data_IF_600391005063
#
_entry.id   IF_600391005063
#
_cell.length_a   1.000
_cell.length_b   1.000
_cell.length_c   1.000
_cell.angle_alpha   90.00
_cell.angle_beta   90.00
_cell.angle_gamma   90.00
#
_symmetry.space_group_name_H-M   'P 1'
#
loop_
_entity.id
_entity.type
_entity.pdbx_description
1 polymer ?
#
# COMPACT_ATOMS: atom_id res chain seq x y z
N UNK A 1 -31.18 1.74 10.88
CA UNK A 1 -31.60 1.15 9.63
C UNK A 1 -30.03 0.44 9.24
N UNK A 2 -30.26 -0.89 8.43
CA UNK A 2 -28.82 -1.18 7.79
C UNK A 2 -28.58 -0.20 6.66
N UNK A 3 -27.23 0.20 6.91
CA UNK A 3 -26.64 0.50 6.08
C UNK A 3 -26.05 -0.20 4.89
N UNK A 4 -25.50 -0.08 3.32
CA UNK A 4 -25.43 -0.57 2.32
C UNK A 4 -24.41 -0.12 2.19
N UNK A 5 -23.51 -0.49 1.42
CA UNK A 5 -22.18 0.66 0.98
C UNK A 5 -21.72 -0.19 -0.53
N UNK A 6 -21.19 0.58 -1.28
CA UNK A 6 -20.80 -0.53 -2.68
C UNK A 6 -18.95 -0.33 -2.45
N UNK A 7 -18.55 -1.69 -2.75
CA UNK A 7 -17.30 -1.86 -2.06
C UNK A 7 -16.72 -2.26 -3.01
N UNK A 8 -15.34 -2.12 -3.57
CA UNK A 8 -14.49 -2.78 -4.62
C UNK A 8 -13.62 -3.48 -4.02
N UNK A 9 -14.05 -5.20 -4.45
CA UNK A 9 -13.56 -6.24 -4.00
C UNK A 9 -12.96 -6.64 -5.28
N UNK A 10 -11.42 -7.50 -4.97
CA UNK A 10 -10.68 -8.32 -5.90
C UNK A 10 -11.75 -8.95 -6.68
N UNK A 11 -11.70 -9.37 -7.67
CA UNK A 11 -12.71 -10.49 -8.16
C UNK A 11 -12.33 -12.14 -9.00
N UNK A 12 -11.25 -11.78 -8.49
CA UNK A 12 -10.25 -13.47 -9.57
C UNK A 12 -9.87 -13.43 -8.51
N UNK A 13 -9.77 -15.23 -8.28
CA UNK A 13 -9.03 -16.10 -7.44
C UNK A 13 -8.13 -15.69 -7.14
N UNK A 14 -7.63 -15.57 -5.56
CA UNK A 14 -6.38 -15.33 -4.94
C UNK A 14 -5.15 -16.08 -4.73
N UNK A 15 -3.48 -15.98 -5.57
CA UNK A 15 -2.86 -17.06 -4.90
C UNK A 15 -3.18 -18.14 -3.55
N UNK A 16 -3.01 -19.31 -3.60
CA UNK A 16 -2.28 -19.80 -2.04
C UNK A 16 -1.26 -19.65 -1.88
N UNK A 17 -1.10 -19.77 -0.63
CA UNK A 17 0.21 -19.61 0.53
C UNK A 17 0.82 -21.56 -0.29
N UNK A 18 1.75 -21.46 0.45
CA UNK A 18 2.43 -22.82 0.42
C UNK A 18 1.87 -23.24 1.80
N UNK A 19 2.73 -24.59 2.20
CA UNK A 19 2.17 -25.41 3.16
C UNK A 19 3.42 -24.69 3.84
N UNK A 20 4.11 -24.56 3.61
CA UNK A 20 5.64 -23.64 4.54
C UNK A 20 5.54 -22.23 5.18
N UNK A 21 4.46 -21.70 4.42
CA UNK A 21 4.14 -20.14 5.19
C UNK A 21 3.54 -20.35 6.46
N UNK A 22 4.33 -19.22 6.96
CA UNK A 22 4.04 -18.98 8.97
C UNK A 22 2.61 -18.83 8.68
N UNK A 23 2.22 -19.41 10.06
CA UNK A 23 0.51 -18.78 10.01
C UNK A 23 -0.16 -17.00 10.14
N UNK A 24 0.99 -16.63 10.61
CA UNK A 24 0.85 -14.96 10.87
C UNK A 24 1.18 -14.18 9.77
N UNK A 25 1.61 -14.74 8.41
CA UNK A 25 1.59 -14.31 7.40
C UNK A 25 0.55 -14.52 6.20
N UNK A 26 -0.40 -15.69 6.82
CA UNK A 26 -1.41 -16.05 5.91
C UNK A 26 -2.17 -15.17 5.95
N UNK A 27 -2.62 -14.04 5.75
CA UNK A 27 -3.70 -12.78 5.74
C UNK A 27 -3.97 -12.34 4.04
N UNK A 28 -5.30 -11.88 4.40
CA UNK A 28 -5.87 -11.70 2.66
C UNK A 28 -4.71 -10.81 2.05
N UNK A 29 -4.32 -9.48 2.97
CA UNK A 29 -3.60 -8.52 2.26
C UNK A 29 -2.52 -9.49 1.62
N UNK A 30 -1.68 -10.53 2.50
CA UNK A 30 -0.50 -11.20 2.05
C UNK A 30 -1.09 -11.60 0.45
N UNK A 31 -2.25 -12.64 0.50
CA UNK A 31 -2.80 -12.83 -0.52
C UNK A 31 -2.95 -12.53 -1.87
N UNK A 32 -3.65 -11.20 -1.54
CA UNK A 32 -3.34 -9.77 -2.85
C UNK A 32 -1.65 -9.98 -3.03
N UNK A 33 -0.85 -9.66 -1.74
CA UNK A 33 0.80 -9.69 -2.31
C UNK A 33 1.17 -10.36 -2.89
N UNK A 34 0.87 -11.85 -2.68
CA UNK A 34 1.14 -12.64 -3.84
C UNK A 34 0.82 -12.96 -5.10
N UNK A 35 -0.35 -12.62 -5.13
CA UNK A 35 -1.46 -12.63 -6.80
C UNK A 35 -0.31 -11.27 -7.43
N UNK A 36 -0.04 -10.39 -6.80
CA UNK A 36 0.67 -9.32 -7.62
C UNK A 36 2.27 -9.90 -7.71
N UNK A 37 2.73 -10.36 -7.01
CA UNK A 37 4.10 -10.61 -7.00
C UNK A 37 4.55 -11.71 -8.00
N UNK A 38 3.83 -12.51 -8.12
CA UNK A 38 3.76 -13.60 -8.94
C UNK A 38 3.67 -13.37 -10.43
N UNK A 39 3.11 -12.13 -10.97
CA UNK A 39 3.23 -11.52 -12.20
C UNK A 39 4.39 -10.62 -12.51
N UNK A 40 5.00 -10.35 -11.44
CA UNK A 40 6.59 -9.42 -11.77
C UNK A 40 7.51 -10.68 -11.19
N UNK A 41 6.99 -11.93 -10.98
CA UNK A 41 8.55 -13.18 -10.10
C UNK A 41 9.71 -13.00 -11.03
N UNK A 42 9.59 -13.09 -12.06
CA UNK A 42 10.21 -13.21 -13.36
C UNK A 42 11.39 -11.88 -13.02
N UNK A 43 10.97 -10.85 -13.37
CA UNK A 43 11.70 -9.11 -12.89
C UNK A 43 12.41 -9.60 -11.18
N UNK A 44 11.71 -9.81 -10.25
CA UNK A 44 11.88 -9.94 -8.85
C UNK A 44 13.04 -11.23 -8.96
N UNK A 45 12.90 -12.29 -9.45
CA UNK A 45 14.76 -12.96 -9.58
C UNK A 45 15.20 -12.94 -10.40
N UNK A 46 15.20 -12.13 -11.26
CA UNK A 46 16.67 -11.79 -11.94
C UNK A 46 17.22 -10.56 -11.29
N UNK A 47 16.45 -9.68 -10.50
CA UNK A 47 17.06 -8.95 -9.78
C UNK A 47 17.99 -9.78 -8.74
N UNK A 48 17.14 -10.26 -7.85
CA UNK A 48 17.99 -11.37 -6.82
C UNK A 48 19.31 -11.97 -7.20
N UNK A 49 18.68 -12.85 -8.68
CA UNK A 49 19.98 -13.19 -9.21
C UNK A 49 21.48 -12.49 -9.62
N UNK A 50 21.14 -11.80 -10.44
CA UNK A 50 22.07 -10.25 -10.31
C UNK A 50 22.53 -9.06 -9.44
N UNK A 51 22.12 -8.96 -8.43
CA UNK A 51 22.66 -8.03 -6.96
C UNK A 51 22.69 -8.83 -6.21
N UNK A 52 21.95 -10.32 -5.81
CA UNK A 52 21.97 -11.12 -4.15
C UNK A 52 21.16 -10.64 -3.24
N UNK A 53 20.76 -11.50 -2.61
CA UNK A 53 19.59 -11.44 -1.69
C UNK A 53 19.60 -10.51 -0.55
N UNK A 54 20.80 -9.73 0.01
CA UNK A 54 21.14 -9.00 0.38
C UNK A 54 21.55 -7.08 0.17
N UNK A 55 20.71 -7.21 -1.37
CA UNK A 55 20.96 -6.40 -2.44
C UNK A 55 19.60 -5.89 -2.64
N UNK A 56 18.41 -6.70 -2.54
CA UNK A 56 17.53 -6.62 -3.35
C UNK A 56 16.48 -6.03 -1.88
N UNK A 57 16.04 -5.09 -1.57
CA UNK A 57 15.32 -4.48 -0.44
C UNK A 57 13.62 -4.42 -0.50
N UNK A 58 12.87 -4.58 0.09
CA UNK A 58 11.64 -4.75 0.15
C UNK A 58 10.87 -3.01 1.02
N UNK A 59 10.03 -2.42 0.14
CA UNK A 59 9.74 -1.18 1.10
C UNK A 59 7.55 -1.47 0.14
N UNK A 60 6.79 -1.42 1.27
CA UNK A 60 5.45 -2.09 1.11
C UNK A 60 4.18 -0.93 1.80
N UNK A 61 3.73 0.31 0.80
CA UNK A 61 3.24 1.08 1.31
C UNK A 61 1.46 0.21 1.59
N UNK A 62 1.13 0.33 2.99
CA UNK A 62 -0.20 -0.24 3.56
C UNK A 62 -0.80 0.39 4.56
N UNK A 63 -1.95 0.93 4.77
CA UNK A 63 -2.71 1.42 6.17
C UNK A 63 -3.11 0.35 7.17
N UNK A 64 -3.67 -0.59 6.83
CA UNK A 64 -4.21 -1.41 7.97
C UNK A 64 -3.24 -2.70 8.23
N UNK A 65 -2.63 -3.19 7.42
CA UNK A 65 -2.28 -4.54 7.39
C UNK A 65 -3.17 -5.73 7.01
N UNK A 66 -3.10 -6.90 8.06
CA UNK A 66 -3.73 -7.70 8.34
C UNK A 66 -4.73 -7.72 9.62
N UNK A 67 -5.24 -6.63 10.02
CA UNK A 67 -5.68 -6.18 10.49
C UNK A 67 -7.49 -7.19 10.90
N UNK A 68 -7.90 -7.22 9.77
CA UNK A 68 -9.29 -8.02 9.57
C UNK A 68 -9.24 -9.62 10.01
N UNK A 69 -8.15 -10.17 10.56
CA UNK A 69 -7.86 -11.94 10.61
C UNK A 69 -8.33 -11.78 12.04
N UNK A 70 -7.89 -10.41 12.96
CA UNK A 70 -8.48 -10.59 14.54
C UNK A 70 -10.24 -9.85 14.62
N UNK A 71 -10.25 -9.37 13.68
CA UNK A 71 -11.98 -9.17 13.38
C UNK A 71 -12.80 -9.66 14.67
N UNK A 72 -12.64 -10.93 14.37
CA UNK A 72 -14.11 -12.09 15.14
C UNK A 72 -13.29 -12.35 16.47
N UNK A 73 -11.94 -11.86 17.14
CA UNK A 73 -11.59 -11.65 18.65
C UNK A 73 -12.01 -10.56 19.31
N UNK A 74 -11.55 -9.26 18.08
CA UNK A 74 -12.15 -8.06 18.91
C UNK A 74 -13.82 -8.20 19.12
N UNK A 75 -14.98 -8.36 18.13
CA UNK A 75 -16.09 -9.25 18.13
C UNK A 75 -16.54 -9.55 19.38
N UNK A 76 -15.90 -10.99 19.45
CA UNK A 76 -16.37 -11.90 20.58
C UNK A 76 -15.69 -11.11 22.04
N UNK A 77 -14.78 -10.18 21.84
CA UNK A 77 -14.92 -9.08 23.22
C UNK A 77 -15.57 -8.13 23.31
N UNK A 78 -15.77 -7.34 22.64
CA UNK A 78 -17.09 -6.62 22.83
C UNK A 78 -18.35 -7.10 23.10
N UNK A 79 -18.84 -8.47 22.80
CA UNK A 79 -20.09 -9.23 23.14
C UNK A 79 -20.22 -9.59 24.72
N UNK A 80 -18.68 -10.42 24.87
CA UNK A 80 -18.58 -11.16 26.20
C UNK A 80 -17.81 -9.90 27.28
N UNK A 81 -16.76 -9.29 27.13
CA UNK A 81 -16.29 -8.49 27.88
C UNK A 81 -14.64 -9.34 28.09
N UNK A 82 -14.50 -10.81 27.44
CA UNK A 82 -13.20 -11.11 27.80
C UNK A 82 -12.29 -11.26 26.29
N UNK A 83 -11.58 -10.75 26.28
CA UNK A 83 -10.31 -10.77 25.72
C UNK A 83 -9.43 -11.83 25.24
N UNK A 84 -9.63 -12.41 24.40
CA UNK A 84 -9.31 -14.04 24.21
C UNK A 84 -7.28 -14.05 23.39
N UNK A 85 -6.38 -14.00 24.13
CA UNK A 85 -5.36 -13.25 23.81
C UNK A 85 -4.98 -14.49 23.10
N UNK A 86 -5.35 -15.78 22.96
CA UNK A 86 -4.65 -17.16 22.10
C UNK A 86 -5.08 -16.84 20.55
N UNK A 87 -6.48 -16.36 20.81
CA UNK A 87 -6.87 -15.73 19.04
C UNK A 87 -6.38 -14.67 18.69
N UNK A 88 -5.93 -13.73 18.92
CA UNK A 88 -5.22 -12.45 18.40
C UNK A 88 -3.72 -12.79 17.80
N UNK A 89 -3.43 -12.57 17.12
CA UNK A 89 -2.56 -12.41 16.29
C UNK A 89 -1.60 -11.08 16.59
N UNK A 90 -1.04 -10.39 16.98
CA UNK A 90 0.02 -9.44 17.48
C UNK A 90 0.56 -9.06 15.70
N UNK A 91 1.45 -10.21 15.21
CA UNK A 91 2.05 -9.76 14.34
C UNK A 91 0.93 -9.71 12.70
N UNK A 92 -0.26 -9.98 12.62
CA UNK A 92 -0.95 -10.33 11.93
C UNK A 92 -1.42 -8.66 11.70
N UNK A 93 -1.11 -7.72 12.53
CA UNK A 93 -1.77 -6.71 13.07
C UNK A 93 -0.79 -5.31 12.60
N UNK A 94 0.98 -6.03 12.70
CA UNK A 94 1.66 -5.25 12.48
C UNK A 94 1.72 -4.83 11.00
N UNK A 95 2.26 -3.25 10.72
CA UNK A 95 2.13 -2.93 9.51
C UNK A 95 3.53 -3.49 8.97
N UNK A 96 4.51 -3.93 9.44
CA UNK A 96 5.95 -4.56 8.65
C UNK A 96 5.17 -6.11 7.75
N UNK A 97 4.13 -6.63 8.52
CA UNK A 97 3.62 -7.61 7.94
C UNK A 97 3.65 -8.21 6.13
N UNK A 98 3.32 -7.20 5.27
CA UNK A 98 3.39 -7.35 4.28
C UNK A 98 4.63 -7.39 3.60
N UNK A 99 5.60 -6.53 4.16
CA UNK A 99 6.90 -6.51 3.69
C UNK A 99 8.05 -7.69 4.51
N UNK A 100 7.65 -8.36 5.51
CA UNK A 100 7.92 -9.41 6.02
C UNK A 100 7.68 -10.34 5.45
N UNK A 101 6.31 -10.74 4.75
CA UNK A 101 5.84 -11.80 3.72
C UNK A 101 6.79 -11.74 2.98
N UNK A 102 7.29 -10.57 1.78
CA UNK A 102 7.73 -10.67 0.60
C UNK A 102 9.38 -10.85 1.07
N UNK A 103 10.18 -10.86 1.81
CA UNK A 103 11.73 -10.92 2.56
C UNK A 103 11.74 -12.55 2.88
N UNK A 104 10.34 -13.18 3.46
CA UNK A 104 10.26 -14.59 3.59
C UNK A 104 10.51 -15.25 2.15
N UNK A 105 9.21 -15.01 1.52
CA UNK A 105 8.91 -15.32 0.73
C UNK A 105 10.13 -15.21 -0.92
N UNK A 106 10.84 -14.89 -0.65
CA UNK A 106 12.20 -14.80 -1.76
C UNK A 106 13.44 -14.75 -1.23
N UNK A 107 13.21 -14.96 0.56
CA UNK A 107 14.40 -15.79 1.29
C UNK A 107 15.57 -14.34 1.15
N UNK A 108 14.93 -13.06 1.24
CA UNK A 108 15.87 -11.44 1.17
C UNK A 108 16.25 -11.36 2.58
N UNK A 109 17.90 -11.33 2.80
CA UNK A 109 18.70 -10.69 3.36
C UNK A 109 18.86 -9.06 3.56
N UNK A 110 18.12 -8.01 3.06
CA UNK A 110 18.65 -6.82 2.92
C UNK A 110 16.83 -5.69 3.53
N UNK A 111 16.93 -4.85 3.25
CA UNK A 111 16.41 -4.20 4.48
C UNK A 111 15.01 -4.42 4.25
N UNK A 112 13.88 -4.63 5.03
CA UNK A 112 12.38 -4.74 4.63
C UNK A 112 11.58 -4.12 5.10
N UNK A 113 10.58 -3.12 5.13
CA UNK A 113 9.69 -2.34 6.07
C UNK A 113 8.77 -1.94 5.38
N UNK A 114 7.55 -1.68 6.29
CA UNK A 114 6.44 -0.82 5.47
C UNK A 114 6.72 0.60 5.70
N UNK A 115 5.82 1.49 5.45
CA UNK A 115 5.38 2.77 5.37
C UNK A 115 4.17 3.07 4.92
N UNK A 116 3.82 4.21 5.94
CA UNK A 116 1.91 4.24 6.47
C UNK A 116 1.47 5.86 6.71
N UNK A 117 1.36 6.71 5.41
CA UNK A 117 1.10 7.21 4.92
C UNK A 117 -0.52 7.70 4.34
N UNK A 118 -0.96 7.27 5.24
CA UNK A 118 -2.79 6.99 4.41
C UNK A 118 -2.50 6.44 3.35
N UNK A 119 -3.36 7.32 2.55
CA UNK A 119 -3.56 7.07 1.10
C UNK A 119 -2.52 7.38 0.35
N UNK A 120 -1.42 7.65 0.48
CA UNK A 120 0.11 8.40 -0.12
C UNK A 120 0.40 7.11 0.40
N UNK A 121 0.70 6.06 0.82
CA UNK A 121 1.47 5.05 1.14
C UNK A 121 1.95 4.53 0.04
N UNK A 122 1.21 3.96 -0.52
CA UNK A 122 1.99 3.27 -2.21
C UNK A 122 2.97 4.48 -2.61
N UNK A 123 2.97 5.41 -3.07
CA UNK A 123 3.60 6.17 -3.85
C UNK A 123 5.06 6.46 -3.22
N UNK A 124 4.60 6.80 -1.72
CA UNK A 124 5.48 6.97 -0.22
C UNK A 124 6.76 5.85 -0.56
N UNK A 125 6.09 4.67 -0.66
CA UNK A 125 6.67 3.59 -1.12
C UNK A 125 8.07 3.14 -2.18
N UNK A 126 7.19 3.81 -3.49
CA UNK A 126 8.29 4.39 -4.42
C UNK A 126 9.10 5.17 -4.39
N UNK A 127 9.01 6.35 -3.79
CA UNK A 127 9.91 7.77 -3.49
C UNK A 127 10.86 6.92 -2.67
N UNK A 128 10.62 6.24 -1.29
CA UNK A 128 11.31 5.17 -0.26
C UNK A 128 12.88 4.41 -1.23
N UNK A 129 11.95 3.68 -2.30
CA UNK A 129 12.74 2.71 -2.95
C UNK A 129 14.02 3.74 -3.66
N UNK A 130 13.52 4.57 -4.69
CA UNK A 130 14.51 5.26 -5.49
C UNK A 130 15.34 6.16 -3.97
N UNK A 131 15.15 6.61 -2.74
CA UNK A 131 16.24 6.63 -1.78
C UNK A 131 16.89 5.88 -1.20
N UNK A 132 16.12 4.44 -1.45
CA UNK A 132 17.41 3.44 -1.51
C UNK A 132 18.34 3.08 -1.94
N UNK A 133 17.95 3.60 -3.42
CA UNK A 133 19.10 3.28 -4.48
C UNK A 133 19.67 4.20 -4.37
N UNK A 134 19.52 5.45 -4.49
CA UNK A 134 20.69 6.53 -4.29
C UNK A 134 21.36 6.69 -3.08
N UNK A 135 20.87 6.01 -2.51
CA UNK A 135 22.31 6.37 -1.44
C UNK A 135 22.75 4.56 -1.10
N UNK A 136 22.78 4.18 -2.31
CA UNK A 136 23.56 2.82 -2.19
C UNK A 136 23.09 1.56 -1.09
N UNK A 137 22.12 1.65 -0.57
CA UNK A 137 21.59 0.48 0.56
C UNK A 137 21.32 -0.71 -0.12
N UNK A 138 20.38 -0.16 -1.38
CA UNK A 138 20.24 -1.56 -2.18
C UNK A 138 20.78 -1.11 -3.75
N UNK A 139 20.25 -2.54 -4.53
CA UNK A 139 20.82 -2.38 -5.87
C UNK A 139 19.18 -2.23 -6.69
N UNK A 140 18.58 -3.64 -5.82
CA UNK A 140 17.05 -3.51 -6.78
C UNK A 140 16.10 -2.88 -5.41
N UNK A 141 14.93 -2.75 -5.01
CA UNK A 141 13.95 -2.35 -4.56
C UNK A 141 12.68 -3.09 -5.02
N UNK A 142 12.62 -4.18 -4.66
CA UNK A 142 10.21 -4.54 -4.56
C UNK A 142 9.72 -3.66 -3.48
N UNK A 143 8.69 -2.41 -4.74
CA UNK A 143 8.61 -1.70 -4.10
C UNK A 143 6.55 -1.65 -4.54
N UNK A 144 5.45 -1.02 -3.95
CA UNK A 144 4.20 -0.67 -4.23
C UNK A 144 3.77 -0.45 -2.73
N UNK A 145 2.09 -0.99 -3.25
CA UNK A 145 1.00 -0.86 -1.86
C UNK A 145 0.16 -1.97 -1.78
N UNK A 146 -0.74 -2.60 -0.86
CA UNK A 146 -1.47 -3.13 -0.80
C UNK A 146 -2.16 -2.68 0.40
N UNK A 147 -3.47 -2.76 -0.05
CA UNK A 147 -4.31 -2.75 1.27
C UNK A 147 -5.99 -3.64 0.56
N UNK A 148 -6.09 -4.61 1.82
CA UNK A 148 -7.21 -5.07 1.95
C UNK A 148 -8.61 -4.78 2.46
N UNK A 149 -9.71 -5.02 2.16
CA UNK A 149 -10.74 -4.97 3.00
C UNK A 149 -11.28 -4.92 3.69
N UNK A 150 -11.24 -4.54 5.03
CA UNK A 150 -11.18 -4.74 6.18
C UNK A 150 -12.48 -3.89 7.19
N UNK A 151 -13.11 -4.03 8.14
CA UNK A 151 -14.22 -3.60 8.56
C UNK A 151 -13.68 -2.37 9.25
N UNK A 152 -12.54 -2.41 9.99
CA UNK A 152 -12.19 -0.99 10.74
C UNK A 152 -12.12 0.23 9.88
N UNK A 153 -11.33 0.09 8.39
CA UNK A 153 -11.36 1.24 7.60
C UNK A 153 -13.10 1.21 7.27
N UNK A 154 -13.88 0.38 6.84
CA UNK A 154 -15.45 0.86 6.52
C UNK A 154 -15.95 1.05 7.35
N UNK A 155 -15.90 0.76 8.79
CA UNK A 155 -16.85 1.52 10.10
C UNK A 155 -16.03 2.90 10.28
N UNK A 156 -14.53 2.83 9.97
CA UNK A 156 -13.78 4.18 10.50
C UNK A 156 -14.83 5.25 9.09
N UNK A 157 -14.78 4.90 7.91
CA UNK A 157 -14.82 6.01 7.05
C UNK A 157 -16.63 6.49 7.09
N UNK A 158 -17.39 5.18 7.33
CA UNK A 158 -19.21 5.36 7.80
C UNK A 158 -18.67 6.64 8.87
N UNK A 159 -18.39 6.13 10.05
CA UNK A 159 -18.20 7.15 11.12
C UNK A 159 -18.04 8.76 10.66
N UNK A 160 -17.29 8.82 9.44
CA UNK A 160 -17.51 10.09 8.69
C UNK A 160 -17.86 10.63 7.81
N UNK A 161 -19.31 9.75 7.53
CA UNK A 161 -20.37 10.06 7.01
C UNK A 161 -19.58 10.16 5.51
N UNK A 162 -18.64 9.58 5.10
CA UNK A 162 -18.35 9.71 3.53
C UNK A 162 -18.10 8.34 2.66
N UNK A 163 -18.97 7.60 3.00
CA UNK A 163 -18.95 6.45 2.36
C UNK A 163 -20.27 6.39 1.36
N UNK A 164 -20.08 6.41 -0.35
CA UNK A 164 -21.52 6.61 -0.75
C UNK A 164 -21.92 4.78 -0.92
N UNK A 165 -23.42 5.09 -0.95
CA UNK A 165 -24.67 3.98 -1.33
C UNK A 165 -24.15 3.60 -3.06
N UNK A 166 -23.78 4.25 -4.00
CA UNK A 166 -23.70 4.43 -5.42
C UNK A 166 -22.13 4.14 -5.33
N UNK A 167 -22.05 3.44 -7.30
CA UNK A 167 -20.50 3.85 -7.40
C UNK A 167 -20.50 5.48 -7.30
N UNK A 168 -19.31 5.75 -6.71
CA UNK A 168 -19.02 7.15 -6.94
C UNK A 168 -18.50 7.55 -8.40
N UNK A 169 -18.76 9.14 -9.15
CA UNK A 169 -17.76 9.65 -9.66
C UNK A 169 -16.87 10.69 -9.51
N UNK A 170 -16.03 10.11 -9.75
CA UNK A 170 -14.98 11.29 -9.04
C UNK A 170 -14.53 12.77 -10.02
N UNK A 171 -14.66 13.81 -9.24
CA UNK A 171 -14.86 14.79 -9.99
C UNK A 171 -15.90 15.43 -10.44
N UNK A 172 -16.80 14.54 -10.12
CA UNK A 172 -18.42 14.75 -10.83
C UNK A 172 -18.93 16.12 -9.53
N UNK A 173 -19.82 16.93 -10.06
CA UNK A 173 -20.24 17.93 -9.21
C UNK A 173 -21.29 17.25 -8.51
N UNK A 174 -22.02 16.25 -9.19
CA UNK A 174 -23.07 15.05 -8.49
C UNK A 174 -22.33 14.02 -7.39
N UNK A 175 -20.87 14.02 -7.38
CA UNK A 175 -20.38 12.98 -5.76
C UNK A 175 -20.67 13.43 -5.06
N UNK A 176 -21.15 12.16 -4.18
CA UNK A 176 -21.71 11.69 -2.94
C UNK A 176 -20.96 11.31 -1.86
N UNK A 177 -19.37 11.25 -2.04
CA UNK A 177 -18.72 10.44 -1.32
C UNK A 177 -17.56 9.56 -1.97
N UNK A 178 -16.91 8.24 -1.21
CA UNK A 178 -16.16 7.78 -1.83
C UNK A 178 -16.43 6.04 -1.55
N UNK A 179 -15.73 5.30 -2.09
CA UNK A 179 -15.98 3.96 -2.42
C UNK A 179 -14.56 3.23 -1.98
N UNK A 180 -14.93 2.32 -0.72
CA UNK A 180 -13.67 1.37 -0.28
C UNK A 180 -13.68 0.44 -1.30
N UNK A 181 -12.49 0.49 -1.49
CA UNK A 181 -11.58 -0.79 -2.02
C UNK A 181 -10.68 -2.06 -1.48
N UNK A 182 -10.18 -2.68 -2.40
CA UNK A 182 -8.66 -3.54 -1.87
C UNK A 182 -8.45 -3.66 -3.48
N UNK A 183 -6.73 -3.82 -2.69
CA UNK A 183 -5.86 -4.01 -4.32
C UNK A 183 -4.50 -3.95 -3.98
N UNK A 184 -3.67 -4.19 -4.53
CA UNK A 184 -2.44 -4.65 -4.49
C UNK A 184 -1.50 -4.19 -6.02
N UNK A 185 -0.36 -3.70 -6.25
CA UNK A 185 0.46 -2.88 -7.30
C UNK A 185 1.95 -3.10 -6.60
N UNK A 186 3.02 -4.19 -7.10
CA UNK A 186 4.44 -3.64 -7.33
C UNK A 186 4.87 -3.70 -8.58
N UNK A 187 6.36 -3.29 -7.99
CA UNK A 187 7.01 -2.85 -9.09
C UNK A 187 9.01 -3.44 -8.81
N UNK A 188 9.60 -4.02 -9.45
CA UNK A 188 11.23 -3.78 -8.99
C UNK A 188 11.47 -2.46 -9.70
N UNK A 189 12.13 -1.88 -8.80
CA UNK A 189 12.84 -0.78 -9.12
C UNK A 189 14.40 -1.26 -9.28
N UNK A 190 15.41 -0.71 -9.93
CA UNK A 190 16.55 -0.52 -9.59
C UNK A 190 17.17 0.63 -10.38
N UNK A 191 18.75 0.98 -10.11
CA UNK A 191 19.56 1.92 -11.29
C UNK A 191 19.94 1.48 -12.37
N UNK A 192 19.53 0.44 -12.78
CA UNK A 192 20.31 -0.02 -14.24
C UNK A 192 19.22 0.37 -15.42
N UNK A 193 19.35 0.82 -16.29
CA UNK A 193 18.61 1.49 -17.32
C UNK A 193 17.86 0.12 -18.07
N UNK A 194 17.26 -0.78 -17.59
CA UNK A 194 16.69 -2.24 -18.31
C UNK A 194 15.32 -1.70 -18.60
N UNK A 195 14.72 -0.68 -18.43
CA UNK A 195 13.04 -0.07 -18.85
C UNK A 195 13.09 1.02 -19.13
N UNK A 196 11.77 1.26 -20.22
CA UNK A 196 11.78 2.59 -20.82
C UNK A 196 11.13 3.69 -19.35
N UNK A 197 10.51 2.91 -18.49
CA UNK A 197 9.70 3.66 -17.28
C UNK A 197 10.85 4.22 -16.15
N UNK A 198 11.14 5.18 -16.48
CA UNK A 198 11.79 5.77 -14.94
C UNK A 198 11.08 6.87 -13.71
N UNK A 199 11.30 6.54 -13.12
CA UNK A 199 10.99 7.57 -11.95
C UNK A 199 11.88 9.09 -11.92
N UNK A 200 11.49 9.85 -13.07
CA UNK A 200 12.19 10.78 -12.95
C UNK A 200 12.41 12.32 -11.65
N UNK A 201 11.45 12.38 -11.09
CA UNK A 201 11.56 12.80 -10.17
C UNK A 201 10.18 13.06 -9.09
N UNK A 202 10.67 13.42 -7.46
CA UNK A 202 9.72 13.11 -6.61
C UNK A 202 9.75 14.20 -5.45
N UNK A 203 8.24 14.43 -4.86
CA UNK A 203 8.29 15.41 -3.77
C UNK A 203 7.68 14.85 -2.65
N UNK A 204 7.91 15.56 -1.79
CA UNK A 204 6.53 15.27 -0.63
C UNK A 204 6.29 16.31 0.58
N UNK A 205 5.40 16.40 0.45
CA UNK A 205 5.09 17.18 1.58
C UNK A 205 4.03 17.21 2.55
N UNK A 206 3.72 18.21 3.51
CA UNK A 206 2.83 18.24 4.93
C UNK A 206 1.95 19.68 4.59
N UNK A 207 0.52 19.34 4.18
CA UNK A 207 -0.21 20.55 4.21
C UNK A 207 -0.80 21.21 5.78
N UNK A 208 -0.84 19.91 6.80
CA UNK A 208 -1.09 20.07 8.16
C UNK A 208 -2.63 21.32 8.02
N UNK A 209 -3.32 21.26 7.14
CA UNK A 209 -4.18 22.60 7.75
C UNK A 209 -5.04 21.87 8.63
N UNK A 210 -5.71 20.91 7.86
CA UNK A 210 -6.51 20.05 9.02
C UNK A 210 -6.40 18.23 9.10
N UNK A 211 -7.31 17.99 9.95
CA UNK A 211 -6.77 16.55 9.63
C UNK A 211 -7.52 15.14 8.91
N UNK A 212 -8.63 16.13 8.05
CA UNK A 212 -9.24 14.95 7.10
C UNK A 212 -9.71 16.32 6.00
N UNK A 213 -9.35 17.46 6.07
CA UNK A 213 -9.37 18.73 4.90
C UNK A 213 -8.13 19.21 4.34
N UNK A 214 -8.44 19.00 2.73
CA UNK A 214 -6.92 19.92 2.79
C UNK A 214 -6.78 21.37 2.43
N UNK A 215 -6.04 21.94 2.35
CA UNK A 215 -6.38 23.57 2.14
C UNK A 215 -6.82 24.04 1.21
N UNK A 216 -7.91 24.82 1.35
CA UNK A 216 -8.73 25.58 -0.29
C UNK A 216 -7.71 26.13 -1.02
N UNK A 217 -6.51 26.56 -0.62
CA UNK A 217 -5.49 27.29 -1.37
C UNK A 217 -4.72 26.60 -2.05
N UNK A 218 -4.67 24.99 -2.44
CA UNK A 218 -4.22 24.34 -2.87
C UNK A 218 -2.40 24.39 -2.53
N UNK A 219 -2.53 25.07 -2.34
CA UNK A 219 -0.78 25.67 -1.96
C UNK A 219 0.42 24.28 -1.50
N UNK A 220 0.15 23.91 -0.81
CA UNK A 220 1.09 22.50 -0.85
C UNK A 220 1.12 21.54 -1.57
N UNK A 221 -0.27 21.12 -2.43
CA UNK A 221 -0.35 19.97 -3.94
C UNK A 221 0.33 21.13 -4.73
N UNK A 222 0.20 22.15 -5.00
CA UNK A 222 1.02 22.60 -6.01
C UNK A 222 2.78 23.05 -5.73
N UNK A 223 2.78 22.94 -4.76
CA UNK A 223 4.74 23.22 -4.53
C UNK A 223 4.68 21.60 -4.21
N UNK A 224 3.97 20.32 -4.15
CA UNK A 224 4.29 19.30 -4.16
C UNK A 224 4.72 18.58 -6.20
N UNK A 225 3.40 18.97 -6.56
CA UNK A 225 3.84 19.11 -8.12
C UNK A 225 4.70 19.82 -8.66
N UNK A 226 4.68 20.74 -8.31
CA UNK A 226 6.21 21.62 -9.00
C UNK A 226 7.68 21.03 -8.29
N UNK A 227 7.65 20.52 -7.17
CA UNK A 227 8.93 20.10 -6.63
C UNK A 227 9.08 19.21 -7.32
N UNK A 228 8.27 17.91 -7.43
CA UNK A 228 8.48 17.10 -8.51
C UNK A 228 8.76 17.36 -10.06
N UNK A 229 8.16 18.18 -10.53
CA UNK A 229 8.69 18.78 -11.85
C UNK A 229 10.12 19.29 -11.56
N UNK A 230 10.32 20.11 -10.73
CA UNK A 230 11.99 20.91 -10.42
C UNK A 230 12.74 19.48 -10.88
N UNK A 231 12.48 18.62 -9.80
CA UNK A 231 13.55 17.32 -9.74
C UNK A 231 13.74 16.72 -10.71
N UNK A 232 13.02 16.71 -11.61
CA UNK A 232 12.65 15.89 -13.04
C UNK A 232 13.59 16.62 -14.04
N UNK A 233 13.49 18.17 -13.95
CA UNK A 233 14.16 18.83 -14.61
C UNK A 233 13.16 18.98 -15.88
N UNK A 234 12.31 19.01 -15.51
CA UNK A 234 10.77 19.20 -16.21
C UNK A 234 9.73 20.26 -15.93
N UNK A 235 9.26 21.14 -17.08
CA UNK A 235 8.40 22.31 -17.27
C UNK A 235 6.93 21.07 -17.28
N UNK A 236 6.62 20.71 -17.40
CA UNK A 236 5.12 20.22 -17.81
C UNK A 236 5.12 18.64 -17.58
N UNK A 237 3.80 18.23 -17.53
CA UNK A 237 3.88 16.54 -18.00
C UNK A 237 2.43 16.48 -19.21
N UNK A 238 2.49 15.48 -19.92
CA UNK A 238 1.58 15.37 -20.42
C UNK A 238 0.28 14.59 -19.86
N UNK A 239 0.44 13.98 -19.04
CA UNK A 239 -1.10 13.10 -18.08
C UNK A 239 -0.61 13.49 -16.83
N UNK A 240 -1.70 14.02 -15.82
CA UNK A 240 -1.84 14.04 -14.46
C UNK A 240 -3.03 12.73 -13.80
N UNK A 241 -2.52 11.80 -12.97
CA UNK A 241 -3.85 11.26 -12.06
C UNK A 241 -3.90 12.16 -10.90
N UNK A 242 -5.02 12.37 -10.81
CA UNK A 242 -5.24 13.14 -9.03
C UNK A 242 -5.88 12.09 -8.37
N UNK A 243 -5.94 12.26 -7.17
CA UNK A 243 -6.91 11.73 -6.32
C UNK A 243 -7.87 11.34 -6.11
N UNK A 244 -8.79 12.18 -6.39
CA UNK A 244 -10.03 12.08 -6.76
C UNK A 244 -10.89 12.15 -5.55
#
# INVERSE_FOLDING_TARGET
ADKSFILGKVGVQLAKFSQNTPKHLQTRTNALVLSALLQIDKDVRDAIKKYGKNRVGVVVGTTTSGVEENYETFKDFAATGFFDASKFGVSRNSLANPSEFIADFYGLSSVAFSVSTACTSGVKAIITAKRLLESGVCDAVICGGVDSLNTLTINGFDSLGILSARETNPFSKNRDGINIGEGAAFFVVSRDEISNVVIAGEHSNCDAFHMTQPDFSAKMAIECIEGALKRAGMSGVDYVNLHG
#
